data_IF_877105671961
#
_entry.id   IF_877105671961
#
_cell.length_a   1.000
_cell.length_b   1.000
_cell.length_c   1.000
_cell.angle_alpha   90.00
_cell.angle_beta   90.00
_cell.angle_gamma   90.00
#
_symmetry.space_group_name_H-M   'P 1'
#
loop_
_entity.id
_entity.type
_entity.pdbx_description
1 polymer ?
#
# COMPACT_ATOMS: atom_id res chain seq x y z
N UNK A 1 -59.53 6.08 23.11
CA UNK A 1 -58.22 4.81 22.14
C UNK A 1 -57.35 5.66 21.08
N UNK A 2 -55.99 6.13 22.08
CA UNK A 2 -55.70 6.85 21.26
C UNK A 2 -54.04 6.97 21.58
N UNK A 3 -53.71 5.82 22.42
CA UNK A 3 -52.54 5.73 22.96
C UNK A 3 -51.49 4.61 22.57
N UNK A 4 -52.10 3.53 21.96
CA UNK A 4 -51.17 2.74 20.81
C UNK A 4 -50.52 2.99 19.88
N UNK A 5 -51.06 4.06 18.94
CA UNK A 5 -50.28 4.70 18.04
C UNK A 5 -49.21 5.43 17.74
N UNK A 6 -48.85 6.04 19.35
CA UNK A 6 -47.49 6.68 19.50
C UNK A 6 -46.21 5.73 19.93
N UNK A 7 -46.70 4.71 20.54
CA UNK A 7 -45.65 3.77 20.50
C UNK A 7 -44.83 2.69 19.55
N UNK A 8 -45.74 2.76 18.57
CA UNK A 8 -45.13 1.78 17.66
C UNK A 8 -44.02 3.28 16.25
N UNK A 9 -44.12 4.24 16.83
CA UNK A 9 -43.40 5.41 15.94
C UNK A 9 -42.26 4.98 16.85
N UNK A 10 -42.04 5.51 18.02
CA UNK A 10 -41.21 5.22 19.30
C UNK A 10 -39.86 4.15 18.57
N UNK A 11 -40.67 3.17 18.79
CA UNK A 11 -40.35 1.60 18.35
C UNK A 11 -39.60 1.43 16.99
N UNK A 12 -40.30 2.31 15.74
CA UNK A 12 -39.57 2.29 14.19
C UNK A 12 -38.18 3.30 14.38
N UNK A 13 -38.74 4.00 15.32
CA UNK A 13 -37.02 5.15 15.23
C UNK A 13 -35.68 4.15 15.77
N UNK A 14 -36.26 3.53 17.37
CA UNK A 14 -35.20 3.10 17.84
C UNK A 14 -34.73 1.79 16.66
N UNK A 15 -35.71 1.56 15.88
CA UNK A 15 -35.42 -0.30 15.11
C UNK A 15 -34.44 0.52 13.99
N UNK A 16 -34.57 1.76 13.16
CA UNK A 16 -34.25 2.74 12.46
C UNK A 16 -32.46 2.85 13.02
N UNK A 17 -32.77 3.42 14.32
CA UNK A 17 -31.38 3.67 14.71
C UNK A 17 -30.40 2.47 14.90
N UNK A 18 -31.10 1.51 15.50
CA UNK A 18 -30.65 0.31 15.80
C UNK A 18 -29.82 -0.48 14.59
N UNK A 19 -30.47 -0.85 13.67
CA UNK A 19 -29.54 -0.36 12.40
C UNK A 19 -28.78 -0.08 11.36
N UNK A 20 -28.76 0.92 11.63
CA UNK A 20 -27.68 2.14 11.40
C UNK A 20 -26.44 1.53 12.55
N UNK A 21 -26.68 1.54 13.28
CA UNK A 21 -25.73 1.40 14.21
C UNK A 21 -25.03 0.07 13.66
N UNK A 22 -25.63 -1.20 13.86
CA UNK A 22 -25.20 -2.29 13.21
C UNK A 22 -24.02 -2.52 11.94
N UNK A 23 -25.15 -1.61 11.13
CA UNK A 23 -24.29 -1.12 9.42
C UNK A 23 -22.68 -0.54 9.60
N UNK A 24 -22.81 0.14 10.89
CA UNK A 24 -21.56 0.99 11.26
C UNK A 24 -20.63 -0.06 11.86
N UNK A 25 -21.33 -0.35 12.69
CA UNK A 25 -20.39 -1.35 13.53
C UNK A 25 -19.75 -2.81 12.91
N UNK A 26 -20.30 -3.72 11.80
CA UNK A 26 -19.88 -4.46 11.33
C UNK A 26 -18.59 -3.71 10.43
N UNK A 27 -18.33 -2.51 10.11
CA UNK A 27 -16.98 -2.10 10.08
C UNK A 27 -15.96 -2.51 8.69
N UNK A 28 -16.80 -3.06 7.91
CA UNK A 28 -16.34 -2.89 6.72
C UNK A 28 -16.65 -1.42 5.96
N UNK A 29 -15.70 -1.15 6.54
CA UNK A 29 -15.14 0.27 6.05
C UNK A 29 -14.58 -0.67 4.21
N UNK A 30 -15.31 -0.68 3.45
CA UNK A 30 -15.35 -0.41 1.83
C UNK A 30 -13.87 -1.42 1.51
N UNK A 31 -13.62 -2.51 1.15
CA UNK A 31 -13.04 -3.48 0.84
C UNK A 31 -13.21 -2.67 -1.11
N UNK A 32 -12.67 -1.67 -0.75
CA UNK A 32 -12.58 -0.83 -2.24
C UNK A 32 -11.33 -1.98 -2.98
N UNK A 33 -12.20 -2.96 -4.08
CA UNK A 33 -11.41 -3.60 -5.09
C UNK A 33 -10.26 -2.99 -5.66
N UNK A 34 -10.62 -1.59 -5.34
CA UNK A 34 -9.53 -0.44 -5.97
C UNK A 34 -8.12 -0.65 -5.59
N UNK A 35 -7.45 -1.33 -5.00
CA UNK A 35 -5.80 -1.78 -4.67
C UNK A 35 -5.56 -1.88 -6.19
N UNK A 36 -4.12 -1.38 -6.69
CA UNK A 36 -3.20 -1.84 -7.55
C UNK A 36 -2.33 -2.36 -6.69
N UNK A 37 -1.50 -3.32 -7.81
CA UNK A 37 -0.17 -3.89 -7.24
C UNK A 37 1.19 -2.49 -7.31
N UNK A 38 1.93 -2.66 -6.68
CA UNK A 38 2.93 -1.73 -6.61
C UNK A 38 3.80 -2.06 -7.60
N UNK A 39 4.26 -3.50 -8.59
CA UNK A 39 5.15 -3.43 -9.73
C UNK A 39 3.67 -4.34 -10.27
N UNK A 40 4.28 -4.10 -11.38
CA UNK A 40 3.14 -5.09 -12.71
C UNK A 40 3.27 -6.50 -12.23
N UNK A 41 1.91 -7.17 -12.37
CA UNK A 41 1.32 -8.50 -11.94
C UNK A 41 2.23 -9.66 -12.06
N UNK A 42 2.81 -9.71 -13.74
CA UNK A 42 3.36 -10.58 -14.65
C UNK A 42 4.74 -10.16 -14.87
N UNK A 43 5.19 -9.16 -14.31
CA UNK A 43 6.86 -8.65 -13.89
C UNK A 43 7.46 -9.53 -12.84
N UNK A 44 8.61 -10.31 -13.39
CA UNK A 44 9.40 -10.24 -12.16
C UNK A 44 10.90 -9.51 -11.96
N UNK A 45 10.44 -9.31 -11.31
CA UNK A 45 11.59 -8.53 -10.48
C UNK A 45 13.26 -9.07 -10.56
N UNK A 46 14.04 -7.79 -11.16
CA UNK A 46 15.12 -8.53 -11.34
C UNK A 46 16.48 -7.77 -10.36
N UNK A 47 15.79 -6.89 -9.95
CA UNK A 47 16.95 -5.63 -9.11
C UNK A 47 15.89 -4.60 -8.31
N UNK A 48 16.40 -4.24 -6.85
CA UNK A 48 16.09 -2.73 -6.60
C UNK A 48 17.28 -2.47 -6.04
N UNK A 49 17.46 -1.18 -6.38
CA UNK A 49 18.59 -0.10 -6.24
C UNK A 49 18.00 0.88 -4.80
N UNK A 50 18.54 0.39 -3.72
CA UNK A 50 18.70 1.89 -2.63
C UNK A 50 19.93 2.76 -2.77
N UNK A 51 19.91 3.61 -2.47
CA UNK A 51 20.95 4.56 -2.24
C UNK A 51 22.21 3.80 -1.74
N UNK A 52 22.20 2.69 -0.76
CA UNK A 52 23.42 2.04 0.04
C UNK A 52 23.65 0.42 -0.39
N UNK A 53 22.39 0.04 -1.04
CA UNK A 53 21.94 -1.51 -0.82
C UNK A 53 21.61 -1.89 -2.16
N UNK A 54 22.31 -2.43 -3.09
CA UNK A 54 21.63 -2.92 -3.98
C UNK A 54 21.20 -4.82 -3.86
N UNK A 55 20.16 -5.10 -4.09
CA UNK A 55 19.97 -6.50 -4.47
C UNK A 55 19.16 -6.83 -5.97
N UNK A 56 20.20 -8.37 -5.87
CA UNK A 56 19.70 -8.39 -7.44
C UNK A 56 20.03 -9.74 -7.74
N UNK A 57 19.40 -10.98 -8.31
CA UNK A 57 18.84 -11.64 -8.39
C UNK A 57 19.65 -12.35 -9.58
N UNK A 58 20.52 -13.02 -8.87
CA UNK A 58 21.75 -14.00 -9.74
C UNK A 58 21.57 -15.47 -9.12
N UNK A 59 21.76 -16.27 -10.16
CA UNK A 59 21.54 -17.25 -10.96
C UNK A 59 20.16 -18.11 -9.95
N UNK A 60 19.15 -17.17 -9.75
CA UNK A 60 17.72 -17.70 -9.18
C UNK A 60 17.84 -17.49 -7.46
N UNK A 61 18.79 -16.93 -7.44
CA UNK A 61 18.95 -16.16 -5.84
C UNK A 61 19.26 -14.33 -5.79
N UNK A 62 18.57 -14.38 -4.32
CA UNK A 62 18.71 -13.16 -3.99
C UNK A 62 20.07 -13.33 -3.33
N UNK A 63 20.35 -11.88 -3.86
CA UNK A 63 22.38 -11.01 -3.24
C UNK A 63 21.88 -10.00 -3.75
N UNK A 64 22.84 -9.73 -2.13
CA UNK A 64 22.84 -7.88 -1.78
C UNK A 64 24.09 -7.68 -1.84
N UNK A 65 24.67 -6.04 -2.28
CA UNK A 65 25.55 -5.57 -1.75
C UNK A 65 25.41 -4.03 -1.15
N UNK A 66 25.85 -4.08 -0.20
CA UNK A 66 26.57 -4.84 0.71
C UNK A 66 25.62 -6.19 1.19
N UNK A 67 26.71 -6.83 1.71
CA UNK A 67 25.64 -8.80 2.26
C UNK A 67 25.12 -8.07 3.43
N UNK A 68 23.95 -8.88 2.71
CA UNK A 68 23.10 -8.48 4.13
C UNK A 68 22.21 -10.34 4.42
N UNK A 69 21.68 -10.23 5.28
CA UNK A 69 20.70 -11.31 5.65
C UNK A 69 20.13 -11.98 4.74
N UNK A 70 20.27 -13.35 4.11
CA UNK A 70 19.44 -13.68 3.12
C UNK A 70 18.34 -13.41 3.35
N UNK A 71 17.57 -13.97 4.52
CA UNK A 71 15.73 -13.92 5.32
C UNK A 71 15.59 -12.67 4.86
N UNK A 72 16.23 -11.60 5.48
CA UNK A 72 15.86 -10.23 5.39
C UNK A 72 15.45 -9.79 3.64
N UNK A 73 16.91 -9.82 3.23
CA UNK A 73 16.86 -10.05 1.38
C UNK A 73 15.64 -10.18 0.87
N UNK A 74 15.27 -11.54 1.50
CA UNK A 74 13.74 -12.46 0.86
C UNK A 74 12.31 -11.87 1.30
N UNK A 75 12.65 -11.31 2.36
CA UNK A 75 11.22 -10.77 3.10
C UNK A 75 11.03 -8.98 2.48
N UNK A 76 12.20 -8.24 1.96
CA UNK A 76 12.13 -7.06 1.23
C UNK A 76 11.54 -7.65 0.26
N UNK A 77 11.98 -8.33 -0.50
CA UNK A 77 11.89 -8.50 -2.08
C UNK A 77 10.29 -9.17 -2.03
N UNK A 78 9.74 -9.49 -1.30
CA UNK A 78 8.23 -10.32 -1.14
C UNK A 78 7.55 -9.22 -0.52
N UNK A 79 7.91 -8.04 0.16
CA UNK A 79 7.40 -6.67 0.19
C UNK A 79 6.55 -6.07 -0.63
N UNK A 80 8.02 -5.98 -1.46
CA UNK A 80 7.74 -5.15 -2.82
C UNK A 80 7.09 -5.87 -4.04
N UNK A 81 6.90 -7.15 -3.78
CA UNK A 81 6.55 -7.79 -5.03
C UNK A 81 4.63 -7.79 -4.82
N UNK A 82 4.64 -8.35 -3.03
CA UNK A 82 3.12 -8.18 -2.60
C UNK A 82 2.46 -6.83 -2.14
N UNK A 83 2.83 -5.67 -2.43
CA UNK A 83 2.65 -4.51 -2.18
C UNK A 83 1.65 -3.92 -2.91
N UNK A 84 0.59 -3.48 -1.99
CA UNK A 84 -0.93 -3.08 -2.89
C UNK A 84 -1.12 -1.76 -2.34
N UNK A 85 -1.31 -0.49 -3.51
CA UNK A 85 -1.57 1.04 -3.05
C UNK A 85 -2.85 1.37 -3.40
N UNK A 86 -3.07 2.24 -3.05
CA UNK A 86 -4.51 2.93 -3.32
C UNK A 86 -4.15 4.56 -3.39
N UNK A 87 -4.90 5.17 -4.62
CA UNK A 87 -4.20 6.52 -4.79
C UNK A 87 -5.03 7.53 -3.88
N UNK A 88 -3.89 8.32 -3.28
CA UNK A 88 -3.89 9.44 -2.67
C UNK A 88 -4.05 10.85 -2.85
N UNK A 89 -4.88 11.72 -2.45
CA UNK A 89 -4.29 13.66 -2.47
C UNK A 89 -3.11 13.33 -2.70
N UNK A 90 -2.06 14.47 -3.42
CA UNK A 90 -1.19 14.79 -3.13
C UNK A 90 -0.66 15.24 -1.78
N UNK A 91 0.09 15.07 -0.72
CA UNK A 91 0.37 16.11 0.30
C UNK A 91 0.42 17.33 0.48
N UNK A 92 -0.29 18.31 1.44
CA UNK A 92 0.01 19.32 1.76
C UNK A 92 0.45 19.46 3.25
N UNK A 93 1.53 19.97 3.51
CA UNK A 93 2.91 20.64 2.61
C UNK A 93 3.62 19.06 1.87
N UNK A 94 4.56 19.76 0.46
CA UNK A 94 4.62 19.23 -0.11
C UNK A 94 6.23 18.21 1.03
N UNK A 95 6.39 16.68 1.10
CA UNK A 95 7.24 16.20 1.59
C UNK A 95 8.73 16.25 1.01
N UNK A 96 9.48 16.99 1.81
CA UNK A 96 10.86 17.35 1.46
C UNK A 96 11.73 16.33 0.76
N UNK A 97 11.86 15.07 1.30
CA UNK A 97 12.89 13.81 0.99
C UNK A 97 11.99 12.60 1.15
N UNK A 98 12.46 11.82 -0.12
CA UNK A 98 12.18 10.66 -0.38
C UNK A 98 13.44 10.06 -0.09
N UNK A 99 13.29 8.47 0.08
CA UNK A 99 13.81 7.57 -0.18
C UNK A 99 13.71 7.32 -1.41
N UNK A 100 14.90 6.92 -2.00
CA UNK A 100 14.87 6.96 -3.75
C UNK A 100 15.13 5.41 -4.23
N UNK A 101 14.47 4.61 -4.97
CA UNK A 101 14.55 2.84 -5.26
C UNK A 101 14.19 2.99 -6.70
N UNK A 102 15.47 2.89 -7.26
CA UNK A 102 15.07 2.14 -8.77
C UNK A 102 14.80 1.04 -9.03
N UNK A 103 13.48 0.20 -9.54
CA UNK A 103 13.36 -0.60 -9.87
C UNK A 103 13.91 -1.35 -10.89
N UNK A 104 14.24 -2.74 -11.07
CA UNK A 104 14.62 -2.82 -12.68
C UNK A 104 13.79 -4.44 -12.16
N UNK A 105 12.77 -4.55 -13.40
CA UNK A 105 11.97 -5.22 -13.93
C UNK A 105 13.05 -6.22 -15.43
N UNK A 106 12.34 -7.73 -15.20
CA UNK A 106 12.88 -8.88 -16.21
C UNK A 106 12.24 -8.97 -17.49
N UNK A 107 11.46 -7.46 -18.02
CA UNK A 107 10.95 -7.30 -19.38
C UNK A 107 11.21 -6.35 -20.36
N UNK A 108 12.60 -6.48 -19.51
CA UNK A 108 13.64 -4.99 -20.74
C UNK A 108 13.19 -3.98 -20.75
N UNK A 109 11.68 -3.51 -20.02
CA UNK A 109 11.63 -2.08 -19.68
C UNK A 109 12.74 -1.19 -19.17
N UNK A 110 12.66 0.24 -19.33
CA UNK A 110 13.15 0.96 -18.47
C UNK A 110 13.16 0.69 -16.70
N UNK A 111 13.59 1.31 -16.01
CA UNK A 111 13.94 1.23 -14.53
C UNK A 111 13.07 2.47 -14.19
N UNK A 112 12.18 1.59 -12.85
CA UNK A 112 11.09 3.04 -12.75
C UNK A 112 12.03 3.01 -11.29
N UNK A 113 11.78 4.25 -11.13
CA UNK A 113 12.19 5.09 -9.83
C UNK A 113 10.79 5.55 -9.36
N UNK A 114 10.71 4.24 -7.64
CA UNK A 114 9.85 4.86 -6.55
C UNK A 114 10.60 5.82 -5.72
N UNK A 115 9.73 6.74 -5.19
CA UNK A 115 10.07 7.82 -4.26
C UNK A 115 9.45 7.67 -2.65
N UNK A 116 9.70 7.02 -1.94
CA UNK A 116 9.26 6.54 -0.98
C UNK A 116 9.52 7.47 0.28
N UNK A 117 8.13 8.32 1.20
CA UNK A 117 8.30 8.93 2.03
C UNK A 117 7.56 8.43 3.28
N UNK A 118 8.30 7.81 3.89
CA UNK A 118 7.82 7.17 5.26
C UNK A 118 7.24 7.86 6.34
N UNK A 119 7.86 9.01 6.41
CA UNK A 119 6.93 9.77 7.25
C UNK A 119 5.54 10.01 7.15
N UNK A 120 5.28 10.21 6.23
CA UNK A 120 3.60 10.40 5.82
C UNK A 120 2.93 8.64 5.23
N UNK A 121 3.74 8.12 4.85
CA UNK A 121 3.37 6.85 4.12
C UNK A 121 2.80 6.57 3.14
N UNK A 122 3.80 7.69 2.10
CA UNK A 122 3.16 7.88 0.70
C UNK A 122 4.27 7.44 -0.13
N UNK A 123 3.66 6.85 -1.20
CA UNK A 123 4.79 6.81 -2.42
C UNK A 123 4.35 7.82 -3.29
N UNK A 124 5.25 7.57 -4.15
CA UNK A 124 5.25 8.73 -6.03
C UNK A 124 5.59 7.67 -6.98
N UNK A 125 5.70 7.44 -7.65
CA UNK A 125 6.29 6.64 -9.09
C UNK A 125 6.82 8.08 -9.83
N UNK A 126 8.07 8.37 -10.08
CA UNK A 126 8.59 9.44 -11.19
C UNK A 126 8.20 9.48 -12.52
N UNK A 127 8.04 10.27 -13.03
CA UNK A 127 6.90 10.80 -13.95
C UNK A 127 5.78 10.88 -13.65
N UNK A 128 5.30 10.12 -12.32
CA UNK A 128 3.70 9.98 -12.66
C UNK A 128 3.24 11.60 -11.34
N UNK A 129 2.00 11.86 -11.90
CA UNK A 129 1.36 12.53 -10.78
C UNK A 129 0.72 12.13 -9.37
N UNK A 130 0.39 11.20 -9.40
CA UNK A 130 -0.23 10.42 -8.91
C UNK A 130 0.11 9.62 -7.57
N UNK A 131 -0.15 9.72 -6.41
CA UNK A 131 0.13 9.96 -5.01
C UNK A 131 -0.38 8.43 -4.71
N UNK A 132 0.27 7.10 -4.04
CA UNK A 132 -0.07 6.49 -3.64
C UNK A 132 0.17 5.82 -2.05
N UNK A 133 -1.06 5.34 -1.56
CA UNK A 133 -0.12 4.66 -0.31
C UNK A 133 -0.21 3.27 -0.16
N UNK A 134 0.36 2.54 1.04
CA UNK A 134 -0.05 1.22 0.64
C UNK A 134 -1.19 1.09 1.79
N UNK A 135 -1.54 -0.13 1.23
CA UNK A 135 -2.84 -0.70 2.09
C UNK A 135 -2.61 -2.39 2.66
N UNK A 136 -1.64 -3.13 2.40
CA UNK A 136 -1.66 -4.50 2.74
C UNK A 136 -0.18 -4.60 3.61
N UNK A 137 0.14 -3.75 4.32
CA UNK A 137 1.66 -3.57 4.71
C UNK A 137 1.88 -2.12 5.00
N UNK A 138 3.06 -2.20 5.83
CA UNK A 138 3.57 -0.91 6.48
C UNK A 138 4.93 -0.07 6.03
N UNK A 139 4.73 1.05 5.69
CA UNK A 139 6.12 1.63 4.49
C UNK A 139 7.73 0.81 4.71
N UNK A 140 7.66 0.82 6.06
CA UNK A 140 9.17 -0.03 6.82
C UNK A 140 9.09 -1.19 6.02
N UNK A 141 8.04 -1.80 5.77
CA UNK A 141 8.51 -3.29 5.50
C UNK A 141 8.94 -2.83 3.34
N UNK A 142 8.84 -1.96 3.27
CA UNK A 142 9.71 -2.00 1.82
C UNK A 142 11.16 -1.01 1.45
N UNK A 143 11.57 -1.22 2.95
CA UNK A 143 12.80 -0.63 3.21
C UNK A 143 14.36 -1.58 3.81
N UNK A 144 15.34 -1.22 3.65
CA UNK A 144 16.66 -2.35 3.93
C UNK A 144 16.95 -1.96 5.48
#
# INVERSE_FOLDING_TARGET
MSIKRKKYNNMLILLIVGLGFLLLATGKLTQNNNSFPLLPQEATLQSLVFAKLVIERDNNQWQSNPEAPTEHIQQLVMAWRNAQMVPIAPPSPLPPKPIIVDVYLDDGSYPQTALLYPHIAAIKIHGQDQWWRLVNQEMETLLP
#
